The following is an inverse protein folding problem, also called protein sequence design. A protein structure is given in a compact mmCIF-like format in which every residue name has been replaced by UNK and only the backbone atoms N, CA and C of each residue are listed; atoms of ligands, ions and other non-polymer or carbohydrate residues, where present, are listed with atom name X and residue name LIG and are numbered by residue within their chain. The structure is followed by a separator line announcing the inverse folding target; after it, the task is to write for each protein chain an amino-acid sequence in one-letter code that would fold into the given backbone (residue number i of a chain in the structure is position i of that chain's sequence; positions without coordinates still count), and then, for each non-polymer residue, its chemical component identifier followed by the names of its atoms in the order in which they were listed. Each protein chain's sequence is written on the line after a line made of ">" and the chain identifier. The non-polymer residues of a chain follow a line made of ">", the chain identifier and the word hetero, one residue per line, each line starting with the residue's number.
data_IF_953628573691
#
_entry.id   IF_953628573691
#
_cell.length_a   1.000
_cell.length_b   1.000
_cell.length_c   1.000
_cell.angle_alpha   90.00
_cell.angle_beta   90.00
_cell.angle_gamma   90.00
#
_symmetry.space_group_name_H-M   'P 1'
#
loop_
_entity.id
_entity.type
_entity.pdbx_description
1 polymer ?
#
# COMPACT_ATOMS: atom_id res chain seq x y z
N UNK A 1 -12.53 1.00 19.33
CA UNK A 1 -11.58 0.81 18.90
C UNK A 1 -11.14 1.33 17.67
N UNK A 2 -9.86 2.73 17.30
CA UNK A 2 -10.01 3.41 16.13
C UNK A 2 -9.24 2.53 15.16
N UNK A 3 -9.23 2.80 13.72
CA UNK A 3 -8.44 2.25 12.76
C UNK A 3 -7.22 1.58 12.78
N UNK A 4 -6.47 3.21 13.80
CA UNK A 4 -4.90 2.78 14.00
C UNK A 4 -4.55 2.12 15.30
N UNK A 5 -5.79 1.66 16.20
CA UNK A 5 -5.94 0.70 17.35
C UNK A 5 -5.56 -0.71 16.76
N UNK A 6 -6.76 -0.89 15.77
CA UNK A 6 -6.89 -2.15 15.28
C UNK A 6 -6.06 -3.05 14.43
N UNK A 7 -4.95 -1.79 13.80
CA UNK A 7 -3.95 -1.92 12.90
C UNK A 7 -2.79 -2.45 13.98
N UNK A 8 -2.42 -1.18 14.75
CA UNK A 8 -1.35 -1.55 15.52
C UNK A 8 -1.63 -3.05 16.34
N UNK A 9 -2.85 -3.34 16.64
CA UNK A 9 -2.89 -4.82 17.80
C UNK A 9 -2.94 -5.63 16.93
N UNK A 10 -3.54 -6.00 15.49
CA UNK A 10 -2.90 -7.01 14.37
C UNK A 10 -1.52 -7.04 13.91
N UNK A 11 -0.68 -5.62 14.01
CA UNK A 11 0.26 -5.69 13.62
C UNK A 11 1.21 -6.21 14.85
N UNK A 12 1.06 -5.86 16.27
CA UNK A 12 2.17 -6.70 17.03
C UNK A 12 2.18 -8.32 17.22
N UNK A 13 1.09 -8.50 17.03
CA UNK A 13 0.36 -9.92 17.03
C UNK A 13 0.74 -10.65 15.55
N UNK A 14 0.78 -10.43 14.83
CA UNK A 14 0.98 -11.40 13.46
C UNK A 14 2.60 -10.88 13.27
N UNK A 15 3.16 -9.89 13.86
CA UNK A 15 4.83 -9.73 13.75
C UNK A 15 5.60 -10.01 15.04
N UNK A 16 5.22 -10.20 16.26
CA UNK A 16 5.37 -10.73 17.24
C UNK A 16 5.79 -12.06 17.04
N UNK A 17 4.42 -12.31 16.47
CA UNK A 17 4.33 -14.16 16.38
C UNK A 17 5.79 -14.81 15.62
N UNK A 18 5.61 -13.97 14.68
CA UNK A 18 7.15 -13.90 13.93
C UNK A 18 8.17 -13.93 14.15
N UNK A 19 8.56 -12.96 14.74
CA UNK A 19 9.56 -12.95 16.16
C UNK A 19 9.81 -13.63 16.92
N UNK A 20 8.81 -14.40 17.56
CA UNK A 20 8.70 -15.18 18.68
C UNK A 20 9.14 -16.77 17.68
N UNK A 21 9.00 -17.01 16.95
CA UNK A 21 9.15 -18.33 15.87
C UNK A 21 10.76 -18.43 15.66
N UNK A 22 11.00 -16.90 15.10
CA UNK A 22 12.61 -16.89 14.64
C UNK A 22 13.74 -17.02 15.60
N UNK A 23 12.87 -16.25 16.80
CA UNK A 23 13.73 -16.21 18.33
C UNK A 23 13.91 -17.18 19.16
N UNK A 24 13.05 -18.54 18.87
CA UNK A 24 12.41 -19.49 19.58
C UNK A 24 12.17 -18.72 21.41
N UNK A 25 12.23 -17.73 21.24
CA UNK A 25 11.04 -17.22 22.44
C UNK A 25 9.49 -17.36 22.64
N UNK A 26 8.97 -16.72 23.71
CA UNK A 26 7.25 -16.64 23.59
C UNK A 26 7.18 -15.08 23.02
N UNK A 27 6.11 -15.24 22.22
CA UNK A 27 5.60 -13.49 21.79
C UNK A 27 5.73 -12.64 22.43
N UNK A 28 5.19 -12.56 23.65
CA UNK A 28 4.89 -11.42 24.16
C UNK A 28 6.23 -11.14 24.54
N UNK A 29 7.41 -11.82 24.42
CA UNK A 29 8.87 -11.23 24.57
C UNK A 29 9.25 -10.17 23.51
N UNK A 30 8.33 -10.28 22.50
CA UNK A 30 9.19 -9.29 21.42
C UNK A 30 8.08 -7.56 21.04
N UNK A 31 6.63 -8.09 22.10
CA UNK A 31 5.66 -6.84 22.33
C UNK A 31 6.29 -5.30 21.80
N UNK A 32 7.16 -4.79 22.73
CA UNK A 32 7.93 -3.80 22.72
C UNK A 32 8.78 -3.70 21.72
N UNK A 33 8.99 -3.83 21.08
CA UNK A 33 10.06 -4.16 19.47
C UNK A 33 8.58 -3.61 18.53
N UNK A 34 7.82 -4.59 18.39
CA UNK A 34 6.64 -4.56 17.73
C UNK A 34 5.97 -3.24 17.91
N UNK A 35 5.87 -2.76 19.21
CA UNK A 35 4.50 -1.26 18.97
C UNK A 35 5.79 -0.39 18.75
N UNK A 36 7.06 -0.17 19.18
CA UNK A 36 8.21 0.32 19.13
C UNK A 36 7.98 0.46 17.43
N UNK A 37 7.82 -0.56 16.81
CA UNK A 37 8.27 -0.25 15.42
C UNK A 37 6.65 0.40 14.55
N UNK A 38 5.10 -0.31 15.47
CA UNK A 38 4.16 0.58 14.81
C UNK A 38 4.03 2.17 15.02
N UNK A 39 5.20 2.27 16.46
CA UNK A 39 4.88 4.16 16.38
C UNK A 39 5.81 4.74 15.62
N UNK A 40 7.02 4.28 15.42
CA UNK A 40 7.70 4.82 14.61
C UNK A 40 7.09 4.94 12.62
N UNK A 41 6.25 3.82 12.62
CA UNK A 41 5.23 3.88 11.30
C UNK A 41 4.24 4.98 11.29
N UNK A 42 3.71 4.94 12.35
CA UNK A 42 2.55 5.85 12.55
C UNK A 42 2.71 7.78 12.15
N UNK A 43 4.22 7.39 13.48
CA UNK A 43 4.95 8.71 13.56
C UNK A 43 5.11 9.42 12.09
N UNK A 44 5.74 9.05 11.32
CA UNK A 44 6.53 9.06 10.29
C UNK A 44 5.65 9.12 9.36
N UNK A 45 4.14 9.00 8.80
CA UNK A 45 3.64 8.99 7.99
C UNK A 45 2.97 10.51 8.68
N UNK A 46 2.25 10.38 10.00
CA UNK A 46 1.61 11.94 10.84
C UNK A 46 2.50 12.90 10.78
N UNK A 47 3.50 12.49 10.64
CA UNK A 47 4.89 13.98 10.48
C UNK A 47 5.13 14.19 9.13
N UNK A 48 4.66 13.76 8.20
CA UNK A 48 5.00 13.66 6.33
C UNK A 48 5.15 15.56 6.36
N UNK A 49 4.12 15.92 6.42
CA UNK A 49 3.79 17.45 6.05
C UNK A 49 4.16 18.61 7.30
N UNK A 50 4.70 17.94 8.45
CA UNK A 50 5.96 19.01 9.23
C UNK A 50 4.71 19.40 10.28
N UNK A 51 3.21 19.33 9.97
CA UNK A 51 2.15 19.95 10.69
C UNK A 51 1.40 18.47 11.29
N UNK A 52 1.52 18.22 12.34
CA UNK A 52 0.57 17.73 13.87
C UNK A 52 -0.04 18.29 13.79
N UNK A 53 -1.37 17.65 13.82
CA UNK A 53 -2.79 18.45 14.49
C UNK A 53 -2.98 18.18 15.57
N UNK A 54 -3.90 18.77 16.30
CA UNK A 54 -4.61 18.02 17.91
C UNK A 54 -4.89 16.76 17.74
N UNK A 55 -5.49 16.50 16.45
CA UNK A 55 -6.46 15.58 16.13
C UNK A 55 -5.79 13.68 16.26
N UNK A 56 -4.49 14.31 15.30
CA UNK A 56 -3.38 13.32 15.03
C UNK A 56 -2.70 12.90 16.36
N UNK A 57 -2.45 14.09 16.82
CA UNK A 57 -1.68 13.47 18.89
C UNK A 57 -2.44 13.18 19.13
N UNK A 58 -3.46 13.07 19.51
CA UNK A 58 -4.05 12.57 20.78
C UNK A 58 -4.76 11.88 20.19
N UNK A 59 -4.83 10.67 18.75
CA UNK A 59 -5.33 9.53 18.17
C UNK A 59 -3.69 8.66 18.36
N UNK A 60 -2.94 9.21 17.91
CA UNK A 60 -1.20 8.87 18.50
C UNK A 60 -1.18 8.46 19.42
N UNK A 61 -1.33 9.07 20.87
CA UNK A 61 -1.21 9.20 22.23
C UNK A 61 -2.08 8.66 22.86
N UNK A 62 -3.17 8.77 22.39
CA UNK A 62 -4.38 7.27 22.73
C UNK A 62 -4.00 6.07 22.81
N UNK A 63 -3.96 5.80 21.51
CA UNK A 63 -3.54 4.54 20.79
C UNK A 63 -2.54 3.93 21.24
N UNK A 64 -1.12 4.45 20.77
CA UNK A 64 0.00 3.80 21.04
C UNK A 64 0.77 4.57 22.32
N UNK A 65 0.36 5.66 23.10
CA UNK A 65 1.03 6.27 23.96
C UNK A 65 0.90 4.85 24.83
N UNK A 66 -0.01 4.58 25.70
CA UNK A 66 0.06 3.67 26.77
C UNK A 66 0.82 2.43 26.69
N UNK A 67 1.18 1.68 25.43
CA UNK A 67 1.62 0.52 24.69
C UNK A 67 3.18 0.83 24.78
N UNK A 68 4.14 1.74 24.49
CA UNK A 68 5.39 2.39 24.26
C UNK A 68 6.10 1.84 25.96
N UNK A 69 6.96 1.79 25.98
CA UNK A 69 7.70 1.34 27.29
C UNK A 69 9.22 2.24 27.18
N UNK A 70 9.37 3.54 28.01
CA UNK A 70 8.44 3.84 28.99
C UNK A 70 6.82 3.99 28.08
N UNK A 71 6.05 4.19 29.22
CA UNK A 71 4.53 4.47 28.65
C UNK A 71 4.47 6.32 28.48
N UNK A 72 4.37 6.91 27.00
CA UNK A 72 3.85 8.02 26.86
C UNK A 72 2.98 8.80 26.89
N UNK A 73 2.88 9.15 28.19
CA UNK A 73 1.57 9.57 28.71
C UNK A 73 2.14 11.65 28.76
N UNK A 74 1.85 12.33 27.94
CA UNK A 74 2.03 13.81 27.72
C UNK A 74 0.98 14.44 27.65
N UNK A 75 1.09 15.54 26.46
CA UNK A 75 -0.23 16.52 26.23
C UNK A 75 0.18 16.69 25.19
N UNK A 76 -0.79 17.23 24.17
CA UNK A 76 -0.29 17.35 22.36
C UNK A 76 0.85 18.34 22.24
N UNK A 77 -0.07 19.28 23.56
CA UNK A 77 1.11 20.54 23.67
C UNK A 77 2.46 20.05 23.80
N UNK A 78 3.37 19.42 25.01
CA UNK A 78 4.08 18.56 25.48
C UNK A 78 5.18 17.76 24.72
N UNK A 79 4.08 17.41 23.66
CA UNK A 79 4.31 16.37 22.44
C UNK A 79 4.80 17.16 21.30
N UNK A 80 4.82 18.20 21.06
CA UNK A 80 5.63 19.42 19.85
C UNK A 80 6.04 19.80 20.63
N UNK A 81 6.30 20.36 21.86
CA UNK A 81 7.64 20.84 22.37
C UNK A 81 8.86 19.90 22.64
N UNK A 82 8.93 18.80 23.07
CA UNK A 82 9.82 17.62 23.10
C UNK A 82 10.11 17.05 21.39
N UNK A 83 9.28 18.04 20.59
CA UNK A 83 9.89 17.19 19.34
C UNK A 83 9.42 16.21 18.47
N UNK A 84 8.73 15.35 19.52
CA UNK A 84 8.73 14.13 19.08
C UNK A 84 8.97 13.04 18.27
N UNK A 85 8.34 13.86 17.43
CA UNK A 85 8.73 13.54 15.67
C UNK A 85 9.21 13.72 14.76
N UNK A 86 10.29 14.47 15.38
CA UNK A 86 11.60 15.02 14.29
C UNK A 86 12.48 13.73 14.16
N UNK A 87 12.57 13.41 12.59
CA UNK A 87 13.31 12.91 11.55
C UNK A 87 12.46 12.15 11.76
N UNK A 88 11.05 11.54 11.75
CA UNK A 88 10.66 10.43 12.17
C UNK A 88 10.00 9.62 10.36
N UNK A 89 9.85 10.53 9.48
CA UNK A 89 9.78 10.75 8.21
C UNK A 89 10.53 10.31 7.07
N UNK A 90 12.01 10.79 7.56
CA UNK A 90 13.23 10.47 7.28
C UNK A 90 13.52 8.90 7.81
N UNK A 91 13.36 8.72 9.17
CA UNK A 91 12.96 7.15 9.12
C UNK A 91 12.61 6.03 8.62
N UNK A 92 11.19 6.68 7.99
CA UNK A 92 10.47 5.66 7.14
C UNK A 92 11.25 5.47 5.16
N UNK A 93 12.15 6.71 5.37
CA UNK A 93 12.83 6.15 3.93
C UNK A 93 14.28 4.96 4.76
N UNK A 94 14.74 4.02 5.25
CA UNK A 94 15.18 3.02 5.73
C UNK A 94 15.00 1.93 5.99
N UNK A 95 14.40 1.01 5.76
CA UNK A 95 14.10 -0.43 6.26
C UNK A 95 14.60 -0.21 7.95
N UNK A 96 13.70 -0.77 8.39
CA UNK A 96 14.02 -1.05 10.49
C UNK A 96 14.89 -2.17 10.52
N UNK A 97 15.84 -2.14 11.61
CA UNK A 97 16.43 -3.72 12.40
C UNK A 97 15.40 -4.50 12.25
N UNK A 98 14.22 -4.27 12.73
CA UNK A 98 13.47 -5.44 13.13
C UNK A 98 12.94 -6.32 11.16
N UNK A 99 12.57 -5.17 10.26
CA UNK A 99 12.37 -5.61 8.61
C UNK A 99 13.44 -6.26 8.44
N UNK A 100 14.79 -5.71 8.53
CA UNK A 100 15.40 -6.36 7.78
C UNK A 100 16.58 -7.93 8.15
N UNK A 101 16.24 -7.94 9.74
CA UNK A 101 15.90 -9.27 10.61
C UNK A 101 15.21 -10.09 10.02
N UNK A 102 13.68 -10.09 9.57
CA UNK A 102 13.06 -10.47 8.76
C UNK A 102 13.49 -11.16 7.74
N UNK A 103 13.74 -9.96 6.80
CA UNK A 103 14.10 -10.09 5.17
C UNK A 103 15.48 -11.03 5.38
N UNK A 104 15.81 -11.17 6.05
CA UNK A 104 17.18 -12.03 5.80
C UNK A 104 17.24 -13.21 6.80
N UNK A 105 16.54 -13.16 7.43
CA UNK A 105 15.66 -14.69 7.87
C UNK A 105 15.11 -15.73 6.35
N UNK A 106 13.77 -15.01 5.93
CA UNK A 106 13.58 -15.22 4.60
C UNK A 106 14.52 -15.53 3.75
N UNK A 107 15.02 -14.51 3.63
CA UNK A 107 16.37 -14.90 2.03
C UNK A 107 17.36 -16.28 2.73
N UNK A 108 17.04 -16.68 3.82
CA UNK A 108 17.80 -17.85 4.08
C UNK A 108 17.07 -19.29 4.26
N UNK A 109 15.80 -18.91 4.33
CA UNK A 109 15.16 -20.62 4.95
C UNK A 109 13.91 -20.60 4.04
N UNK A 110 13.78 -19.56 3.00
CA UNK A 110 12.84 -19.39 2.55
C UNK A 110 11.19 -19.22 2.37
N UNK A 111 11.14 -18.92 3.98
CA UNK A 111 9.82 -18.14 4.43
C UNK A 111 9.15 -17.04 4.32
N UNK A 112 7.92 -16.38 4.14
CA UNK A 112 7.29 -15.11 4.03
C UNK A 112 7.35 -14.08 5.38
N UNK A 113 7.77 -14.28 6.47
CA UNK A 113 7.81 -13.18 7.58
C UNK A 113 7.79 -11.94 7.29
N UNK A 114 8.89 -11.72 6.27
CA UNK A 114 8.77 -10.70 5.89
C UNK A 114 7.35 -9.59 4.80
N UNK A 115 6.74 -10.89 4.76
CA UNK A 115 5.56 -10.18 3.93
C UNK A 115 4.59 -10.09 4.81
N UNK A 116 4.49 -11.11 6.16
CA UNK A 116 3.60 -10.54 6.94
C UNK A 116 3.85 -9.38 7.80
N UNK A 117 4.82 -8.67 7.53
CA UNK A 117 5.38 -7.23 8.24
C UNK A 117 5.05 -6.85 7.17
N UNK A 118 5.37 -6.85 6.12
CA UNK A 118 5.28 -5.66 4.54
C UNK A 118 3.14 -5.36 4.94
N UNK A 119 2.25 -6.34 5.08
CA UNK A 119 1.15 -6.57 5.00
C UNK A 119 0.69 -5.24 5.67
N UNK A 120 1.15 -5.94 7.36
CA UNK A 120 0.74 -5.44 8.87
C UNK A 120 1.08 -3.52 8.61
N UNK A 121 2.68 -3.20 8.22
CA UNK A 121 2.92 -2.30 8.21
C UNK A 121 2.45 -1.36 7.33
N UNK A 122 1.66 -1.68 6.33
CA UNK A 122 1.03 -0.69 5.04
C UNK A 122 -0.21 -0.57 5.76
N UNK A 123 -0.92 -1.48 6.39
CA UNK A 123 -1.86 -1.12 7.25
C UNK A 123 -1.80 0.07 8.01
N UNK A 124 -0.84 -0.51 9.08
CA UNK A 124 -0.66 0.77 10.02
C UNK A 124 -0.29 2.25 9.40
N UNK A 125 0.43 2.22 8.24
CA UNK A 125 0.79 3.28 7.75
C UNK A 125 -0.60 3.82 6.62
N UNK A 126 -1.60 3.02 7.04
CA UNK A 126 -2.76 4.15 5.84
C UNK A 126 -3.81 4.31 6.93
N UNK A 127 -3.63 3.61 7.99
CA UNK A 127 -4.48 3.59 9.18
C UNK A 127 -4.41 4.48 9.92
N UNK A 128 -2.98 5.46 9.66
CA UNK A 128 -2.41 6.55 10.53
C UNK A 128 -2.74 7.73 9.46
N UNK A 129 -2.97 7.96 8.09
CA UNK A 129 -3.12 8.64 6.78
C UNK A 129 -4.71 8.79 7.26
N UNK A 130 -5.81 7.21 7.55
CA UNK A 130 -6.67 8.19 7.76
C UNK A 130 -7.27 8.13 8.90
N UNK A 131 -6.36 8.94 9.75
CA UNK A 131 -7.07 9.64 10.78
C UNK A 131 -7.68 10.79 10.37
N UNK A 132 -7.12 11.54 9.84
CA UNK A 132 -7.64 12.77 8.97
C UNK A 132 -8.72 12.36 7.70
N UNK A 133 -9.76 13.06 7.76
CA UNK A 133 -10.94 12.52 6.91
C UNK A 133 -10.22 12.49 5.38
N UNK A 134 -8.94 13.44 5.24
CA UNK A 134 -8.85 13.43 3.97
C UNK A 134 -7.11 13.97 3.76
N UNK A 135 -6.77 12.47 4.01
CA UNK A 135 -4.91 12.06 4.06
C UNK A 135 -3.94 13.84 3.18
N UNK A 136 -3.14 14.23 3.61
CA UNK A 136 -2.14 15.45 3.24
C UNK A 136 -1.47 14.23 1.51
N UNK A 137 -1.28 15.05 0.63
CA UNK A 137 -0.60 14.39 -0.23
C UNK A 137 0.75 13.85 0.00
N UNK A 138 1.33 14.71 1.06
CA UNK A 138 3.21 14.55 1.65
C UNK A 138 2.92 12.99 2.38
N UNK A 139 1.46 13.16 2.91
CA UNK A 139 1.40 11.49 3.78
C UNK A 139 1.26 10.27 3.03
N UNK A 140 0.82 10.79 1.63
CA UNK A 140 0.34 9.37 0.59
C UNK A 140 2.23 9.43 -0.01
N UNK A 141 2.57 10.60 -0.34
CA UNK A 141 4.52 10.02 -0.59
C UNK A 141 4.98 9.80 0.27
N UNK A 142 4.69 10.05 1.65
CA UNK A 142 6.02 9.11 2.70
C UNK A 142 5.15 7.69 2.52
N UNK A 143 3.97 7.07 2.28
CA UNK A 143 3.69 5.90 2.20
C UNK A 143 3.99 5.16 0.92
N UNK A 144 3.88 6.03 0.37
CA UNK A 144 4.77 5.67 -1.42
C UNK A 144 6.47 5.29 -1.10
N UNK A 145 6.71 6.06 -0.61
CA UNK A 145 8.03 6.40 -0.50
C UNK A 145 8.83 5.21 0.76
N UNK A 146 8.27 4.97 1.76
CA UNK A 146 7.85 3.44 2.94
C UNK A 146 8.23 1.93 2.09
N UNK A 147 6.79 2.30 1.27
CA UNK A 147 6.51 1.05 0.54
C UNK A 147 7.50 0.59 -0.76
N UNK A 148 8.47 1.74 -1.34
CA UNK A 148 9.38 1.47 -2.24
C UNK A 148 10.29 1.23 -1.37
N UNK A 149 10.63 1.60 -0.18
CA UNK A 149 12.00 1.31 0.36
C UNK A 149 11.74 -0.23 1.15
N UNK A 150 10.54 -1.02 1.83
CA UNK A 150 10.54 -2.01 1.91
C UNK A 150 10.65 -2.73 0.84
N UNK A 151 9.65 -2.78 -0.40
CA UNK A 151 9.93 -3.40 -1.45
C UNK A 151 11.56 -3.62 -2.51
N UNK A 152 12.15 -2.46 -2.01
CA UNK A 152 13.63 -2.71 -2.59
C UNK A 152 14.60 -3.31 -2.11
N UNK A 153 14.04 -3.49 -0.62
CA UNK A 153 14.85 -4.19 0.16
C UNK A 153 14.71 -5.71 0.47
N UNK A 154 13.22 -6.16 -0.10
CA UNK A 154 13.44 -7.62 -0.60
C UNK A 154 14.12 -7.88 -2.05
N UNK A 155 13.64 -6.95 -2.71
CA UNK A 155 14.83 -7.29 -4.52
C UNK A 155 15.82 -7.43 -3.75
N UNK A 156 16.85 -6.56 -3.40
CA UNK A 156 18.17 -6.59 -2.56
C UNK A 156 18.30 -8.09 -1.98
N UNK A 157 17.82 -8.24 -1.32
CA UNK A 157 17.96 -9.89 -0.18
C UNK A 157 17.42 -10.97 -1.51
N UNK A 158 16.96 -10.80 -2.80
CA UNK A 158 16.69 -12.00 -3.82
C UNK A 158 15.28 -12.51 -2.91
N UNK A 159 14.47 -11.88 -1.85
CA UNK A 159 13.28 -12.73 -1.30
C UNK A 159 12.19 -12.01 -2.21
N UNK A 160 11.43 -13.02 -2.76
CA UNK A 160 10.18 -12.46 -3.48
C UNK A 160 8.98 -11.73 -3.03
N UNK A 161 8.53 -10.64 -4.13
CA UNK A 161 7.70 -9.69 -3.63
C UNK A 161 6.68 -10.49 -2.75
N UNK A 162 5.59 -9.75 -1.86
CA UNK A 162 4.23 -9.62 -1.20
C UNK A 162 3.77 -10.16 -2.53
N UNK A 163 2.69 -11.45 -2.77
CA UNK A 163 1.85 -11.09 -4.27
C UNK A 163 2.34 -12.22 -5.34
N UNK A 164 3.45 -12.47 -5.01
CA UNK A 164 4.03 -13.40 -6.41
C UNK A 164 4.04 -14.51 -5.98
N UNK A 165 4.09 -15.99 -6.23
CA UNK A 165 3.70 -17.15 -5.97
C UNK A 165 5.81 -17.57 -5.66
N UNK A 166 5.67 -18.08 -4.71
CA UNK A 166 7.33 -18.81 -4.33
C UNK A 166 7.93 -19.46 -5.72
N UNK A 167 8.42 -18.92 -6.35
CA UNK A 167 9.50 -18.80 -7.47
C UNK A 167 11.13 -19.43 -7.22
N UNK A 168 11.10 -20.52 -7.66
CA UNK A 168 12.37 -21.48 -7.92
C UNK A 168 13.60 -20.28 -8.43
N UNK A 169 14.48 -20.15 -7.58
CA UNK A 169 15.87 -19.25 -7.71
C UNK A 169 16.54 -19.08 -8.87
N UNK A 170 17.69 -18.63 -9.45
CA UNK A 170 17.00 -17.20 -10.36
C UNK A 170 17.56 -17.21 -11.89
N UNK A 171 16.71 -16.45 -13.32
CA UNK A 171 17.45 -16.47 -13.93
C UNK A 171 17.66 -14.39 -13.19
N UNK A 172 19.12 -14.16 -13.99
CA UNK A 172 19.54 -13.09 -13.81
C UNK A 172 19.09 -12.33 -14.97
N UNK A 173 18.29 -10.76 -14.95
CA UNK A 173 17.84 -10.31 -16.33
C UNK A 173 17.75 -9.00 -16.30
N UNK A 174 18.68 -7.71 -15.90
CA UNK A 174 18.79 -6.41 -16.26
C UNK A 174 17.85 -5.31 -15.97
N UNK A 175 17.89 -4.48 -15.33
CA UNK A 175 17.59 -3.28 -14.98
C UNK A 175 17.02 -3.10 -16.58
N UNK A 176 16.03 -2.79 -17.49
CA UNK A 176 15.72 -1.96 -18.68
C UNK A 176 15.07 -0.42 -18.44
N UNK A 177 15.83 0.44 -18.34
CA UNK A 177 15.76 1.82 -18.33
C UNK A 177 14.18 2.25 -19.72
N UNK A 178 13.63 2.93 -19.16
CA UNK A 178 12.70 2.82 -20.13
C UNK A 178 13.07 4.32 -21.09
N UNK A 179 14.00 3.69 -22.35
CA UNK A 179 13.96 5.25 -23.16
C UNK A 179 12.85 5.16 -24.23
N UNK A 180 12.29 6.37 -24.26
CA UNK A 180 11.55 6.56 -25.80
C UNK A 180 11.17 6.93 -26.46
N UNK A 181 10.59 5.89 -27.13
CA UNK A 181 10.19 5.65 -28.60
C UNK A 181 8.63 4.27 -28.98
N UNK A 182 7.86 4.66 -29.78
CA UNK A 182 7.70 5.45 -30.80
C UNK A 182 6.18 5.35 -31.24
N UNK A 183 5.88 6.54 -32.29
CA UNK A 183 4.59 6.15 -32.68
C UNK A 183 4.11 4.98 -33.69
N UNK A 184 3.21 4.05 -33.42
CA UNK A 184 2.86 3.32 -34.55
C UNK A 184 1.34 2.97 -34.11
N UNK A 185 0.67 2.86 -35.61
CA UNK A 185 -0.52 3.18 -36.04
C UNK A 185 -1.82 3.03 -34.70
N UNK A 186 -2.43 4.07 -34.89
CA UNK A 186 -4.15 4.42 -34.42
C UNK A 186 -4.84 3.06 -34.89
N UNK A 187 -5.21 2.01 -33.94
CA UNK A 187 -6.53 1.44 -34.07
C UNK A 187 -7.59 2.30 -33.70
N UNK A 188 -8.72 2.54 -34.30
CA UNK A 188 -10.00 3.25 -34.11
C UNK A 188 -10.60 2.92 -32.93
N UNK A 189 -11.08 3.55 -32.04
CA UNK A 189 -11.67 3.62 -30.70
C UNK A 189 -12.79 2.43 -30.63
N UNK A 190 -13.08 1.59 -29.63
CA UNK A 190 -14.12 1.36 -29.74
C UNK A 190 -15.59 2.20 -28.94
N UNK A 191 -16.47 1.89 -29.78
CA UNK A 191 -17.22 2.87 -29.28
C UNK A 191 -18.04 2.63 -28.02
N UNK A 192 -18.17 4.14 -27.31
CA UNK A 192 -18.59 4.07 -25.88
C UNK A 192 -19.66 3.17 -25.44
N UNK A 193 -19.13 2.39 -24.40
CA UNK A 193 -20.30 1.17 -23.90
C UNK A 193 -20.59 2.12 -22.03
N UNK A 194 -22.07 1.69 -21.65
CA UNK A 194 -22.04 2.67 -20.58
C UNK A 194 -21.39 1.31 -19.52
N UNK A 195 -21.11 1.69 -18.89
CA UNK A 195 -20.24 1.38 -17.53
C UNK A 195 -21.24 -0.06 -16.81
N UNK A 196 -22.61 0.52 -16.63
CA UNK A 196 -23.29 -0.65 -16.34
C UNK A 196 -23.37 -2.10 -16.96
N UNK A 197 -23.31 -2.10 -18.01
CA UNK A 197 -22.77 -3.10 -19.04
C UNK A 197 -21.75 -3.79 -18.71
N UNK A 198 -20.67 -2.57 -18.69
CA UNK A 198 -19.35 -3.56 -18.82
C UNK A 198 -18.83 -4.16 -17.35
N UNK A 199 -19.65 -3.54 -16.30
CA UNK A 199 -20.15 -4.03 -14.61
C UNK A 199 -20.80 -5.32 -15.00
N UNK A 200 -21.80 -5.53 -16.15
CA UNK A 200 -22.52 -6.93 -15.82
C UNK A 200 -21.71 -7.43 -16.85
N UNK A 201 -20.95 -7.24 -17.40
CA UNK A 201 -20.11 -8.71 -18.23
C UNK A 201 -19.04 -8.93 -17.63
N UNK A 202 -18.39 -8.06 -16.73
CA UNK A 202 -17.28 -8.04 -15.20
C UNK A 202 -18.01 -9.36 -14.16
N UNK A 203 -19.57 -9.28 -14.39
CA UNK A 203 -20.51 -9.81 -13.38
C UNK A 203 -20.74 -11.58 -13.90
N UNK A 204 -21.09 -11.56 -15.09
CA UNK A 204 -20.91 -13.20 -15.72
C UNK A 204 -19.87 -13.69 -15.58
N UNK A 205 -18.42 -13.56 -15.36
CA UNK A 205 -16.75 -14.25 -15.33
C UNK A 205 -17.62 -14.94 -14.35
N UNK A 206 -17.06 -16.32 -14.12
CA UNK A 206 -16.87 -17.66 -13.04
C UNK A 206 -15.84 -17.18 -11.95
N UNK A 207 -16.02 -16.86 -10.96
CA UNK A 207 -15.33 -16.55 -9.51
C UNK A 207 -15.08 -14.95 -9.95
N UNK A 208 -13.23 -14.39 -9.27
CA UNK A 208 -12.98 -13.28 -9.24
C UNK A 208 -13.65 -12.88 -8.54
N UNK A 209 -14.47 -12.65 -7.26
CA UNK A 209 -14.48 -12.04 -6.48
C UNK A 209 -13.93 -10.88 -5.85
N UNK A 210 -12.81 -11.15 -5.41
CA UNK A 210 -11.69 -9.83 -5.16
C UNK A 210 -11.87 -8.72 -6.48
N UNK A 211 -11.97 -9.14 -7.12
CA UNK A 211 -11.31 -8.32 -8.26
C UNK A 211 -12.41 -7.88 -8.96
N UNK A 212 -13.61 -8.51 -8.66
CA UNK A 212 -15.15 -7.32 -9.31
C UNK A 212 -15.07 -6.69 -8.25
N UNK A 213 -14.84 -6.99 -6.93
CA UNK A 213 -15.00 -5.86 -5.85
C UNK A 213 -14.34 -4.49 -5.93
N UNK A 214 -13.16 -4.69 -6.35
CA UNK A 214 -11.62 -4.04 -6.48
C UNK A 214 -12.47 -3.20 -7.67
N UNK A 215 -12.55 -3.47 -8.98
CA UNK A 215 -12.86 -2.71 -10.31
C UNK A 215 -13.95 -2.10 -10.02
N UNK A 216 -15.25 -2.39 -9.36
CA UNK A 216 -16.38 -1.55 -8.84
C UNK A 216 -15.78 -0.29 -7.68
N UNK A 217 -15.13 -0.44 -6.89
CA UNK A 217 -14.68 0.25 -5.76
C UNK A 217 -13.73 1.26 -6.61
N UNK A 218 -12.64 0.92 -7.60
CA UNK A 218 -12.12 1.88 -8.29
C UNK A 218 -12.89 2.58 -9.35
N UNK A 219 -13.72 2.03 -10.11
CA UNK A 219 -14.85 2.29 -10.93
C UNK A 219 -16.04 3.54 -10.11
N UNK A 220 -16.29 3.62 -8.94
CA UNK A 220 -17.44 4.77 -8.13
C UNK A 220 -16.39 5.03 -7.81
N UNK A 221 -14.71 5.66 -7.47
CA UNK A 221 -14.05 6.28 -7.17
C UNK A 221 -13.79 7.48 -8.28
N UNK A 222 -13.63 7.05 -9.69
CA UNK A 222 -13.74 7.77 -10.79
C UNK A 222 -14.62 8.31 -11.18
N UNK A 223 -15.73 8.03 -11.07
CA UNK A 223 -17.25 8.73 -11.26
C UNK A 223 -17.54 9.73 -10.42
N UNK A 224 -16.93 9.43 -9.09
CA UNK A 224 -16.61 10.63 -8.03
C UNK A 224 -15.84 11.60 -8.48
N UNK A 225 -14.98 11.16 -8.76
CA UNK A 225 -13.50 12.45 -9.38
C UNK A 225 -14.50 13.24 -10.23
N UNK A 226 -15.03 12.68 -11.36
CA UNK A 226 -15.48 12.78 -12.62
C UNK A 226 -16.19 14.21 -12.52
N UNK A 227 -17.35 13.55 -11.32
CA UNK A 227 -18.15 14.42 -10.50
C UNK A 227 -17.40 15.67 -10.44
N UNK A 228 -16.62 15.49 -8.93
CA UNK A 228 -15.97 16.48 -8.57
C UNK A 228 -15.52 17.64 -9.79
N UNK A 229 -14.96 17.21 -10.27
CA UNK A 229 -14.30 18.16 -11.11
C UNK A 229 -15.12 18.82 -12.09
N UNK A 230 -15.69 18.31 -12.95
CA UNK A 230 -17.36 18.86 -13.35
C UNK A 230 -18.06 20.20 -12.25
N UNK A 231 -17.84 19.83 -10.71
CA UNK A 231 -18.37 20.69 -10.14
C UNK A 231 -17.67 21.56 -9.94
N UNK A 232 -16.07 21.85 -10.18
CA UNK A 232 -14.92 22.61 -9.88
C UNK A 232 -14.28 22.42 -8.28
N UNK A 233 -14.64 21.08 -7.89
CA UNK A 233 -14.16 21.04 -6.65
C UNK A 233 -12.61 20.03 -6.86
N UNK A 234 -12.13 20.00 -5.65
CA UNK A 234 -10.45 19.38 -6.18
C UNK A 234 -10.63 18.33 -6.12
N UNK A 235 -9.94 17.67 -6.94
CA UNK A 235 -9.52 16.11 -7.55
C UNK A 235 -7.90 16.22 -7.40
N UNK A 236 -7.96 14.90 -6.64
CA UNK A 236 -6.63 14.31 -6.27
C UNK A 236 -6.24 13.88 -7.30
N UNK A 237 -5.22 13.59 -8.04
CA UNK A 237 -4.43 12.89 -9.45
C UNK A 237 -4.39 11.48 -8.69
N UNK A 238 -5.07 10.65 -8.59
CA UNK A 238 -4.04 9.45 -8.35
C UNK A 238 -3.66 8.32 -9.51
N UNK A 239 -2.59 7.81 -9.25
CA UNK A 239 -1.85 7.07 -10.48
C UNK A 239 -3.19 5.67 -10.56
N UNK A 240 -3.32 5.40 -12.01
CA UNK A 240 -4.54 4.22 -12.32
C UNK A 240 -3.69 2.45 -13.20
N UNK A 241 -2.45 3.28 -12.43
CA UNK A 241 -1.52 1.67 -12.95
C UNK A 241 -2.08 0.63 -12.09
N UNK A 242 -2.49 -0.60 -13.09
CA UNK A 242 -2.52 -1.98 -12.36
C UNK A 242 -1.68 -3.15 -12.60
N UNK A 243 -1.65 -4.00 -11.92
CA UNK A 243 -1.11 -5.28 -12.29
C UNK A 243 -1.88 -5.86 -11.81
N UNK A 244 -2.35 -7.51 -12.94
CA UNK A 244 -2.95 -8.61 -12.71
C UNK A 244 -2.14 -9.94 -12.41
N UNK A 245 -2.04 -9.89 -11.61
CA UNK A 245 -1.10 -11.71 -11.09
C UNK A 245 -1.84 -12.84 -10.91
N UNK A 246 -1.69 -13.78 -11.53
CA UNK A 246 -2.56 -15.09 -10.95
C UNK A 246 -1.78 -16.23 -12.08
N UNK A 247 -2.05 -17.44 -12.30
CA UNK A 247 -1.94 -18.47 -12.87
C UNK A 247 -2.20 -18.52 -14.93
N UNK A 248 -1.85 -18.47 -15.44
CA UNK A 248 -2.06 -18.79 -17.34
C UNK A 248 -3.62 -19.15 -17.21
N UNK A 249 -4.49 -18.48 -18.07
CA UNK A 249 -5.96 -18.83 -17.91
C UNK A 249 -6.69 -18.45 -17.27
N UNK A 250 -6.53 -17.52 -16.08
CA UNK A 250 -7.43 -17.12 -14.82
C UNK A 250 -8.38 -15.42 -15.54
N UNK A 251 -8.43 -15.42 -16.94
CA UNK A 251 -9.10 -13.98 -16.95
C UNK A 251 -8.25 -13.27 -17.06
N UNK A 252 -7.05 -12.57 -17.23
CA UNK A 252 -5.99 -11.48 -16.86
C UNK A 252 -6.68 -10.27 -17.63
N UNK A 253 -6.24 -11.03 -19.18
CA UNK A 253 -6.57 -10.33 -20.69
C UNK A 253 -7.84 -9.75 -19.85
N UNK A 254 -9.04 -10.67 -20.01
CA UNK A 254 -10.42 -10.46 -20.19
C UNK A 254 -10.73 -9.44 -19.58
N UNK A 255 -10.16 -9.62 -18.24
CA UNK A 255 -10.55 -8.12 -17.08
C UNK A 255 -9.72 -7.19 -17.31
N UNK A 256 -8.34 -7.25 -18.14
CA UNK A 256 -7.98 -5.86 -18.65
C UNK A 256 -8.51 -5.19 -19.50
N UNK A 257 -9.55 -6.18 -20.83
CA UNK A 257 -10.13 -5.81 -21.79
C UNK A 257 -11.47 -4.57 -21.63
N UNK A 258 -12.17 -5.41 -20.02
CA UNK A 258 -13.28 -5.16 -19.70
C UNK A 258 -12.79 -3.31 -19.03
N UNK A 259 -11.79 -3.02 -18.19
CA UNK A 259 -11.38 -2.53 -17.99
C UNK A 259 -10.87 -1.10 -18.10
N UNK A 260 -10.20 -1.58 -19.57
CA UNK A 260 -9.80 -0.42 -20.60
C UNK A 260 -10.91 0.47 -20.87
N UNK A 261 -12.16 -0.29 -21.53
CA UNK A 261 -13.59 0.19 -22.00
C UNK A 261 -14.17 1.01 -20.77
N UNK A 262 -14.18 0.29 -19.77
CA UNK A 262 -14.72 1.18 -18.39
C UNK A 262 -13.90 2.76 -17.95
N UNK A 263 -12.61 2.90 -18.10
CA UNK A 263 -11.85 3.88 -17.81
C UNK A 263 -11.97 4.67 -19.46
N UNK A 264 -12.20 4.30 -20.73
CA UNK A 264 -13.03 5.58 -21.61
C UNK A 264 -14.29 6.01 -20.96
N UNK A 265 -15.13 5.11 -20.81
CA UNK A 265 -16.35 5.75 -20.78
C UNK A 265 -16.63 6.43 -19.32
N UNK A 266 -15.62 6.49 -17.92
CA UNK A 266 -15.61 7.54 -17.39
C UNK A 266 -14.45 8.45 -17.50
N UNK A 267 -13.82 8.57 -18.72
CA UNK A 267 -13.45 9.83 -19.54
C UNK A 267 -11.94 9.90 -18.81
N UNK A 268 -11.00 8.74 -18.26
CA UNK A 268 -10.15 8.30 -17.64
C UNK A 268 -8.92 8.12 -18.54
N UNK A 269 -9.21 7.77 -19.91
CA UNK A 269 -8.54 7.37 -21.27
C UNK A 269 -9.27 7.73 -22.70
N UNK A 270 -8.74 8.41 -23.27
CA UNK A 270 -9.21 9.16 -24.45
C UNK A 270 -9.85 8.06 -25.68
N UNK A 271 -9.23 6.74 -25.89
CA UNK A 271 -9.72 5.85 -27.26
C UNK A 271 -9.95 4.40 -26.14
N UNK A 272 -9.74 4.20 -25.18
CA UNK A 272 -10.79 2.89 -24.53
C UNK A 272 -9.69 1.38 -25.16
N UNK A 273 -8.69 1.72 -26.19
CA UNK A 273 -7.91 0.25 -26.77
C UNK A 273 -7.60 -0.05 -25.34
N UNK A 274 -7.08 -1.23 -25.44
CA UNK A 274 -6.18 -2.06 -25.16
C UNK A 274 -4.22 -2.98 -26.30
N UNK A 275 -4.10 -1.68 -25.33
CA UNK A 275 -2.63 -2.10 -26.53
C UNK A 275 -2.28 -3.26 -25.62
N UNK A 276 -2.34 -4.80 -26.09
CA UNK A 276 -1.39 -6.06 -25.77
C UNK A 276 0.47 -5.91 -26.56
N UNK A 277 1.39 -6.05 -25.80
CA UNK A 277 2.59 -5.68 -26.36
C UNK A 277 3.24 -6.80 -25.69
N UNK A 278 4.00 -7.96 -26.24
CA UNK A 278 4.77 -9.10 -25.88
C UNK A 278 5.85 -8.36 -26.20
N UNK A 279 6.80 -9.59 -25.63
CA UNK A 279 8.41 -8.92 -24.92
C UNK A 279 9.05 -9.84 -26.20
#
# INVERSE_FOLDING_TARGET
>A
MSALGDAAGSFVHLVGGELAALSRRAADDHTVEAVREVANIAGGVLAADGRLTDGELTAYLDELGPLLDPPLVVSTAAAREMRLFDGATERLAQPSVLYDLLVRADARDGSRRAHTYYEAAMRVAHAAAAIDLVPSPDELAAIDAFRTTLLRHLDAAGVPRPGQPAAAAPAAGTTASVATAAEAATPEAPPLRPVAELLAELDALIGLDNVKAEVRRLTSLLQVQQLRAERGLPVIETSHHLVFTGNPGTGKTTVARLLSQVFHSVGVVSKGHLVETDR
#
